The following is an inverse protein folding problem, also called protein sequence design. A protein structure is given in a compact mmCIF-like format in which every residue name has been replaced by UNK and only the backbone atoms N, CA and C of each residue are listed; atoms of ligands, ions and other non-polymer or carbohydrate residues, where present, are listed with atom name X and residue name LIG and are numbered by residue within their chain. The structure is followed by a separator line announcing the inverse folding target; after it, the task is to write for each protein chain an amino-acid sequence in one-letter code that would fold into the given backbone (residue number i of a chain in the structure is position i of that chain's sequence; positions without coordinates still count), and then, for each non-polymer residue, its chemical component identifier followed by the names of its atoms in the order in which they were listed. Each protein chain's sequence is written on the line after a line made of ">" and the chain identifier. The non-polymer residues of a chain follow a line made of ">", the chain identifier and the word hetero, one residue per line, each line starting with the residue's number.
data_IF_273947667264
#
_entry.id   IF_273947667264
#
_cell.length_a   1.000
_cell.length_b   1.000
_cell.length_c   1.000
_cell.angle_alpha   90.00
_cell.angle_beta   90.00
_cell.angle_gamma   90.00
#
_symmetry.space_group_name_H-M   'P 1'
#
loop_
_entity.id
_entity.type
_entity.pdbx_description
1 polymer ?
#
# COMPACT_ATOMS: atom_id res chain seq x y z
N UNK A 1 0.28 20.64 -8.74
CA UNK A 1 -1.26 21.19 -8.03
C UNK A 1 -1.08 21.29 -6.44
N UNK A 2 -1.50 22.32 -6.01
CA UNK A 2 -1.05 22.60 -4.81
C UNK A 2 -2.15 22.08 -3.65
N UNK A 3 -2.36 20.85 -2.47
CA UNK A 3 -3.15 20.35 -2.07
C UNK A 3 -2.68 20.89 -0.52
N UNK A 4 -3.68 21.18 0.66
CA UNK A 4 -3.54 21.51 1.80
C UNK A 4 -4.33 20.33 2.39
N UNK A 5 -4.06 19.51 3.15
CA UNK A 5 -4.67 18.37 4.14
C UNK A 5 -4.85 19.25 5.80
N UNK A 6 -5.93 19.56 6.14
CA UNK A 6 -6.01 20.09 7.27
C UNK A 6 -7.11 19.01 8.42
N UNK A 7 -7.39 19.28 9.46
CA UNK A 7 -7.92 18.98 10.12
C UNK A 7 -9.21 20.05 11.15
N UNK A 8 -9.98 19.63 12.28
CA UNK A 8 -10.46 20.59 12.81
C UNK A 8 -9.38 21.22 13.53
N UNK A 9 -8.44 20.26 14.42
CA UNK A 9 -7.38 20.94 15.48
C UNK A 9 -6.65 22.01 15.01
N UNK A 10 -6.69 22.25 13.47
CA UNK A 10 -6.20 23.35 13.13
C UNK A 10 -4.61 23.11 12.41
N UNK A 11 -4.34 22.00 12.42
CA UNK A 11 -3.16 21.29 12.06
C UNK A 11 -3.36 21.33 10.37
N UNK A 12 -2.32 22.16 9.46
CA UNK A 12 -2.50 21.97 8.13
C UNK A 12 -1.01 21.57 7.18
N UNK A 13 -0.92 20.84 6.42
CA UNK A 13 0.20 20.62 5.52
C UNK A 13 -0.06 20.96 4.40
N UNK A 14 0.56 21.50 3.54
CA UNK A 14 0.46 21.66 2.51
C UNK A 14 1.39 21.03 1.14
N UNK A 15 1.04 20.79 0.21
CA UNK A 15 2.53 19.83 -0.45
C UNK A 15 2.04 20.08 -2.04
N UNK A 16 3.06 19.17 -2.60
CA UNK A 16 2.84 19.53 -4.30
C UNK A 16 1.95 17.81 -4.96
N UNK A 17 1.00 18.14 -5.79
CA UNK A 17 0.53 16.71 -6.43
C UNK A 17 0.47 16.90 -7.29
N UNK A 18 0.72 15.85 -7.98
CA UNK A 18 0.79 15.69 -9.76
C UNK A 18 -0.24 15.65 -10.15
N UNK A 19 -0.55 15.91 -11.41
CA UNK A 19 -1.39 15.58 -12.42
C UNK A 19 -1.86 13.72 -12.60
N UNK A 20 -3.69 13.72 -12.20
CA UNK A 20 -4.11 12.68 -11.75
C UNK A 20 -3.23 11.70 -11.12
N UNK A 21 -2.41 12.33 -10.14
CA UNK A 21 -1.36 11.23 -8.73
C UNK A 21 -2.77 11.62 -7.77
N UNK A 22 -2.94 10.19 -7.17
CA UNK A 22 -3.94 9.55 -6.26
C UNK A 22 -3.52 10.70 -4.82
N UNK A 23 -4.08 10.96 -4.48
CA UNK A 23 -4.44 12.26 -3.13
C UNK A 23 -3.35 11.52 -1.95
N UNK A 24 -3.81 9.71 -1.82
CA UNK A 24 -3.44 9.13 -0.65
C UNK A 24 -1.94 9.23 -0.92
N UNK A 25 -1.72 8.68 -2.28
CA UNK A 25 -0.38 8.80 -2.75
C UNK A 25 0.54 9.91 -2.67
N UNK A 26 0.25 11.47 -2.96
CA UNK A 26 0.75 12.58 -2.71
C UNK A 26 0.94 12.90 -1.23
N UNK A 27 0.01 12.28 -0.64
CA UNK A 27 0.03 13.25 0.44
C UNK A 27 1.72 12.23 1.21
N UNK A 28 1.59 10.81 1.24
CA UNK A 28 2.23 9.68 1.71
C UNK A 28 3.90 10.20 1.16
N UNK A 29 4.15 10.71 -0.04
CA UNK A 29 5.06 10.54 -0.46
C UNK A 29 5.95 11.95 -0.29
N UNK A 30 4.91 12.49 0.98
CA UNK A 30 5.44 14.33 1.15
C UNK A 30 5.36 14.15 2.05
N UNK A 31 5.43 12.99 3.12
CA UNK A 31 5.75 12.55 4.33
C UNK A 31 4.88 13.22 5.44
N UNK A 32 3.51 13.46 4.89
CA UNK A 32 2.26 13.61 5.71
C UNK A 32 1.53 12.47 5.98
N UNK A 33 1.25 11.97 7.40
CA UNK A 33 0.81 11.06 8.09
C UNK A 33 -0.64 10.92 7.98
N UNK A 34 -1.50 9.93 7.10
CA UNK A 34 -2.37 10.28 6.66
C UNK A 34 -3.28 8.95 7.27
N UNK A 35 -4.37 8.49 7.27
CA UNK A 35 -5.67 7.62 7.42
C UNK A 35 -5.74 6.74 6.60
N UNK A 36 -5.07 5.21 6.46
CA UNK A 36 -5.42 4.62 5.28
C UNK A 36 -5.16 3.09 6.23
N UNK A 37 -5.51 2.22 5.41
CA UNK A 37 -5.17 0.81 5.50
C UNK A 37 -4.74 -0.02 4.28
N UNK A 38 -6.02 -0.45 3.27
CA UNK A 38 -5.54 -1.63 2.16
C UNK A 38 -5.33 -0.14 0.86
N UNK A 39 -5.18 1.02 1.20
CA UNK A 39 -5.08 1.62 0.08
C UNK A 39 -5.91 1.62 -1.54
N UNK A 40 -6.87 0.54 -1.64
CA UNK A 40 -7.44 -0.02 -2.94
C UNK A 40 -8.70 0.32 -3.06
N UNK A 41 -9.37 1.33 -1.94
CA UNK A 41 -11.14 1.67 -2.01
C UNK A 41 -11.67 0.29 -1.02
N UNK A 42 -10.79 -0.66 -0.33
CA UNK A 42 -11.88 -1.83 -0.19
C UNK A 42 -12.38 -1.18 1.21
N UNK A 43 -11.71 -0.98 2.65
CA UNK A 43 -11.54 -0.75 3.50
C UNK A 43 -12.68 0.87 4.52
N UNK A 44 -12.42 1.53 3.18
CA UNK A 44 -13.35 2.91 3.56
C UNK A 44 -12.39 3.86 4.84
N UNK A 45 -10.99 3.18 5.30
CA UNK A 45 -10.22 3.41 6.39
C UNK A 45 -9.55 5.90 6.32
N UNK A 46 -9.43 5.76 4.54
CA UNK A 46 -8.93 6.98 4.27
C UNK A 46 -9.93 7.94 3.78
N UNK A 47 -11.21 7.99 4.72
CA UNK A 47 -11.97 8.57 4.26
C UNK A 47 -12.03 10.18 4.27
N UNK A 48 -12.11 11.32 3.47
CA UNK A 48 -12.44 12.70 3.91
C UNK A 48 -13.13 13.40 3.17
N UNK A 49 -12.93 14.79 3.16
CA UNK A 49 -14.07 15.50 2.79
C UNK A 49 -12.99 16.53 1.99
N UNK A 50 -13.83 17.50 1.23
CA UNK A 50 -13.51 18.12 -0.12
C UNK A 50 -14.49 19.15 -0.42
N UNK A 51 -14.62 20.41 -0.58
CA UNK A 51 -15.36 21.07 -2.12
C UNK A 51 -16.15 19.99 -2.55
N UNK A 52 -17.41 20.15 -2.77
CA UNK A 52 -17.96 19.32 -4.19
C UNK A 52 -17.58 19.76 -5.51
N UNK A 53 -16.82 18.90 -6.66
CA UNK A 53 -16.31 19.22 -7.94
C UNK A 53 -14.85 19.46 -7.77
N UNK A 54 -13.93 19.47 -6.47
CA UNK A 54 -12.73 20.09 -6.39
C UNK A 54 -12.16 18.20 -6.82
N UNK A 55 -12.30 17.26 -6.48
CA UNK A 55 -11.75 16.26 -6.99
C UNK A 55 -12.57 15.02 -7.69
N UNK A 56 -12.14 14.54 -7.94
CA UNK A 56 -12.34 13.10 -9.39
C UNK A 56 -12.45 12.14 -8.30
N UNK A 57 -13.03 11.15 -8.60
CA UNK A 57 -13.64 10.39 -7.15
C UNK A 57 -13.27 8.63 -9.30
N UNK A 58 -12.16 8.25 -9.32
CA UNK A 58 -11.78 7.10 -9.76
C UNK A 58 -13.13 5.91 -9.76
N UNK A 59 -13.18 4.39 -8.89
CA UNK A 59 -13.64 3.86 -8.72
C UNK A 59 -15.02 4.32 -7.61
N UNK A 60 -15.86 3.96 -7.57
CA UNK A 60 -17.32 4.82 -6.58
C UNK A 60 -17.65 3.30 -6.23
N UNK A 61 -17.52 1.98 -7.33
CA UNK A 61 -18.62 0.89 -7.00
C UNK A 61 -17.87 -0.21 -5.54
N UNK A 62 -16.64 0.33 -5.21
CA UNK A 62 -16.06 -0.80 -4.41
C UNK A 62 -16.48 -0.27 -3.10
N UNK A 63 -16.12 -1.61 -2.27
CA UNK A 63 -16.75 -1.60 -1.03
C UNK A 63 -16.55 -0.68 0.41
N UNK A 64 -15.52 0.24 0.07
CA UNK A 64 -15.30 1.08 0.82
C UNK A 64 -16.22 2.41 0.69
N UNK A 65 -17.10 2.42 -0.09
CA UNK A 65 -17.45 3.62 -0.28
C UNK A 65 -19.36 3.49 0.01
N UNK A 66 -19.78 2.00 0.60
CA UNK A 66 -21.11 1.76 1.38
C UNK A 66 -21.56 2.92 1.99
N UNK A 67 -20.59 3.81 3.04
CA UNK A 67 -20.60 4.39 3.59
C UNK A 67 -20.27 6.39 3.54
N UNK A 68 -19.55 6.29 2.14
CA UNK A 68 -19.29 7.84 1.71
C UNK A 68 -20.40 8.71 0.63
N UNK A 69 -20.50 9.69 1.28
CA UNK A 69 -21.35 10.43 0.62
C UNK A 69 -20.77 11.62 -0.20
N UNK A 70 -20.81 10.76 -1.17
CA UNK A 70 -19.92 11.77 -2.88
C UNK A 70 -20.64 13.17 -3.10
N UNK A 71 -22.18 13.21 -2.91
CA UNK A 71 -22.70 14.73 -3.72
C UNK A 71 -22.41 15.89 -1.88
N UNK A 72 -22.39 15.27 -0.95
CA UNK A 72 -21.49 15.53 0.61
C UNK A 72 -19.83 16.12 0.07
N UNK A 73 -18.89 16.16 -0.52
CA UNK A 73 -17.73 15.93 -1.04
C UNK A 73 -16.90 15.06 -0.07
N UNK A 74 -17.38 13.60 0.31
CA UNK A 74 -17.35 12.69 1.02
C UNK A 74 -16.33 12.34 0.07
N UNK A 75 -15.07 11.21 -0.32
CA UNK A 75 -14.44 10.71 -0.95
C UNK A 75 -13.23 9.79 -0.24
N UNK A 76 -12.86 8.56 -1.12
CA UNK A 76 -11.76 8.28 -0.44
C UNK A 76 -10.26 8.71 -0.90
N UNK A 77 -9.39 8.98 -0.06
CA UNK A 77 -7.81 9.43 -0.63
C UNK A 77 -7.40 8.53 -1.47
N UNK A 78 -7.41 7.24 -1.57
CA UNK A 78 -6.63 6.27 -2.52
C UNK A 78 -7.47 6.18 -3.52
N UNK A 79 -9.12 6.84 -3.97
CA UNK A 79 -9.61 6.87 -4.96
C UNK A 79 -9.88 7.95 -5.72
N UNK A 80 -9.13 9.24 -5.49
CA UNK A 80 -9.50 10.74 -5.30
C UNK A 80 -8.04 11.09 -5.86
N UNK A 81 -8.28 12.13 -7.41
CA UNK A 81 -7.66 12.63 -7.86
C UNK A 81 -7.93 14.46 -7.79
N UNK A 82 -7.22 15.08 -7.58
CA UNK A 82 -7.09 16.91 -7.88
C UNK A 82 -7.57 16.83 -9.06
N UNK A 83 -8.88 17.99 -9.30
CA UNK A 83 -8.58 18.52 -10.34
C UNK A 83 -8.40 20.14 -10.44
N UNK A 84 -8.36 20.76 -9.13
CA UNK A 84 -7.46 21.70 -9.16
C UNK A 84 -6.89 21.77 -7.54
N UNK A 85 -6.30 23.13 -7.55
CA UNK A 85 -5.92 23.42 -6.18
C UNK A 85 -6.82 23.17 -5.13
N UNK A 86 -6.73 22.22 -4.18
CA UNK A 86 -7.76 22.00 -3.13
C UNK A 86 -7.62 21.73 -1.57
N UNK A 87 -8.24 22.05 -0.77
CA UNK A 87 -8.68 21.70 1.06
C UNK A 87 -9.34 20.31 0.92
N UNK A 88 -8.56 19.50 1.27
CA UNK A 88 -8.82 18.37 2.17
C UNK A 88 -9.03 17.87 3.55
N UNK A 89 -9.99 18.08 3.98
CA UNK A 89 -10.36 17.78 5.71
C UNK A 89 -10.34 16.53 6.25
N UNK A 90 -9.78 15.96 6.97
CA UNK A 90 -9.48 14.87 7.60
C UNK A 90 -9.90 14.94 9.44
N UNK A 91 -10.87 13.96 9.42
CA UNK A 91 -11.21 13.73 10.65
C UNK A 91 -10.42 12.63 11.62
N UNK A 92 -8.65 13.19 11.85
CA UNK A 92 -7.91 12.51 12.49
C UNK A 92 -6.48 13.67 12.27
N UNK A 93 -5.79 13.36 13.58
CA UNK A 93 -4.58 14.11 13.72
C UNK A 93 -3.81 13.67 12.85
N UNK A 94 -3.33 15.15 12.32
CA UNK A 94 -1.84 14.96 11.25
C UNK A 94 -0.40 15.48 11.83
N UNK A 95 0.24 14.73 11.07
CA UNK A 95 1.47 14.93 11.72
C UNK A 95 3.06 14.66 10.44
N UNK A 96 3.85 14.88 10.00
CA UNK A 96 5.03 14.31 9.38
C UNK A 96 5.47 13.27 9.77
N UNK A 97 5.73 12.50 8.50
CA UNK A 97 6.50 10.92 9.00
C UNK A 97 7.95 11.43 9.78
N UNK A 98 8.20 10.56 10.34
CA UNK A 98 9.92 10.31 10.70
C UNK A 98 10.86 10.84 9.71
N UNK A 99 11.82 11.73 10.05
CA UNK A 99 12.58 11.81 8.99
C UNK A 99 13.38 11.03 8.94
N UNK A 100 14.17 9.86 9.40
CA UNK A 100 14.58 8.55 9.03
C UNK A 100 14.10 7.41 8.38
N UNK A 101 12.55 7.88 8.02
CA UNK A 101 11.84 6.69 7.68
C UNK A 101 12.10 7.26 5.96
N UNK A 102 11.70 6.09 5.32
CA UNK A 102 11.95 6.25 3.65
C UNK A 102 10.47 6.37 3.86
N UNK A 103 10.31 7.30 3.15
CA UNK A 103 8.85 7.57 2.62
C UNK A 103 8.97 7.18 0.99
N UNK A 104 7.34 6.50 1.37
CA UNK A 104 7.06 5.98 -0.41
C UNK A 104 6.84 6.97 -1.34
N UNK A 105 7.49 5.46 -2.37
CA UNK A 105 7.45 6.66 -3.71
C UNK A 105 7.30 5.55 -4.83
N UNK A 106 6.92 6.33 -6.17
CA UNK A 106 6.78 5.49 -7.58
C UNK A 106 7.94 5.06 -7.87
N UNK A 107 8.11 3.97 -8.60
CA UNK A 107 9.27 3.24 -9.63
C UNK A 107 8.68 2.22 -10.11
N UNK A 108 9.46 1.91 -11.08
CA UNK A 108 9.12 0.69 -11.72
C UNK A 108 9.83 -0.53 -11.51
N UNK A 109 8.71 -1.85 -11.85
CA UNK A 109 9.09 -3.02 -11.53
C UNK A 109 8.78 -3.76 -12.36
N UNK A 110 9.37 -4.97 -12.41
CA UNK A 110 9.26 -6.58 -13.52
C UNK A 110 9.16 -7.48 -12.79
N UNK A 111 7.65 -8.19 -12.69
CA UNK A 111 7.54 -9.26 -11.99
C UNK A 111 8.07 -10.28 -13.04
N UNK A 112 8.52 -11.04 -12.17
CA UNK A 112 9.39 -12.29 -13.04
C UNK A 112 9.25 -13.49 -11.88
N UNK A 113 9.55 -14.65 -12.43
CA UNK A 113 10.18 -15.76 -11.35
C UNK A 113 8.87 -16.53 -10.98
N UNK A 114 7.33 -16.74 -11.92
CA UNK A 114 6.81 -17.44 -11.72
C UNK A 114 6.56 -18.59 -11.29
N UNK A 115 6.35 -19.20 -10.36
CA UNK A 115 6.22 -19.88 -9.14
C UNK A 115 4.60 -20.81 -8.78
N UNK A 116 3.99 -21.98 -9.57
CA UNK A 116 2.91 -22.51 -8.60
C UNK A 116 3.53 -22.92 -7.50
N UNK A 117 2.88 -23.07 -6.48
CA UNK A 117 3.49 -23.17 -4.97
C UNK A 117 2.24 -24.25 -4.53
N UNK A 118 0.76 -23.54 -4.93
CA UNK A 118 -0.87 -24.20 -4.23
C UNK A 118 -1.40 -23.93 -5.89
N UNK A 119 -2.79 -24.70 -5.37
CA UNK A 119 -3.48 -24.45 -6.01
C UNK A 119 -3.77 -22.92 -6.41
N UNK A 120 -4.11 -22.39 -7.50
CA UNK A 120 -4.43 -20.93 -7.98
C UNK A 120 -3.82 -20.35 -7.25
N UNK A 121 -2.44 -20.54 -6.60
CA UNK A 121 -1.37 -19.56 -5.92
C UNK A 121 -0.17 -19.39 -6.08
N UNK A 122 1.00 -18.82 -6.90
CA UNK A 122 2.04 -18.67 -7.49
C UNK A 122 2.68 -17.57 -6.47
N UNK A 123 3.82 -18.00 -6.55
CA UNK A 123 5.00 -17.37 -5.68
C UNK A 123 5.70 -16.28 -6.98
N UNK A 124 6.12 -14.79 -7.08
CA UNK A 124 6.90 -14.12 -8.03
C UNK A 124 7.65 -13.15 -7.11
N UNK A 125 8.38 -12.63 -8.26
CA UNK A 125 9.35 -11.85 -7.72
C UNK A 125 9.41 -10.26 -8.60
N UNK A 126 9.20 -9.32 -7.55
CA UNK A 126 9.24 -7.57 -8.25
C UNK A 126 10.78 -7.11 -8.37
N UNK A 127 11.58 -7.00 -9.52
CA UNK A 127 13.12 -6.36 -9.79
C UNK A 127 12.92 -5.09 -9.77
N UNK A 128 13.03 -4.36 -8.90
CA UNK A 128 13.29 -2.70 -9.02
C UNK A 128 14.32 -1.93 -9.56
N UNK A 129 13.91 -0.78 -10.72
CA UNK A 129 14.70 0.00 -10.70
C UNK A 129 15.67 0.45 -9.68
N UNK A 130 15.36 0.69 -8.35
CA UNK A 130 16.31 0.98 -7.64
C UNK A 130 15.50 0.28 -6.28
N UNK A 131 17.08 0.81 -5.40
CA UNK A 131 16.73 -0.23 -4.33
C UNK A 131 15.60 0.32 -3.16
N UNK A 132 15.07 -0.25 -2.56
CA UNK A 132 14.17 0.12 -1.14
C UNK A 132 14.66 -0.34 0.05
N UNK A 133 14.32 0.72 1.06
CA UNK A 133 14.81 0.49 2.61
C UNK A 133 13.01 -0.18 2.53
N UNK A 134 12.29 -1.11 3.27
CA UNK A 134 11.11 -0.78 4.37
C UNK A 134 11.24 -2.02 5.57
N UNK A 135 10.00 -1.94 6.31
CA UNK A 135 9.98 -2.44 7.51
C UNK A 135 9.15 -3.81 6.87
N UNK A 136 9.59 -4.83 7.68
CA UNK A 136 8.91 -6.16 7.90
C UNK A 136 7.46 -5.95 8.15
N UNK A 137 6.17 -6.55 7.36
CA UNK A 137 5.00 -6.52 7.30
C UNK A 137 4.53 -5.61 6.51
N UNK A 138 5.23 -4.54 5.68
CA UNK A 138 4.71 -3.29 4.50
C UNK A 138 4.58 -4.08 3.47
N UNK A 139 3.51 -3.51 2.87
CA UNK A 139 3.15 -3.81 1.85
C UNK A 139 3.62 -2.22 0.14
N UNK A 140 3.18 -3.11 -0.85
CA UNK A 140 3.36 -2.06 -1.64
C UNK A 140 2.09 -1.94 -2.70
N UNK A 141 1.67 -1.22 -3.81
CA UNK A 141 0.20 -1.13 -4.25
C UNK A 141 0.90 -1.02 -5.62
N UNK A 142 0.58 -2.07 -6.74
CA UNK A 142 0.93 -2.03 -8.33
C UNK A 142 -0.17 -1.63 -9.09
N UNK A 143 0.25 -1.40 -10.42
CA UNK A 143 -0.33 -0.79 -11.27
C UNK A 143 0.09 -1.28 -12.50
N UNK A 144 -0.93 -1.80 -13.26
CA UNK A 144 -0.91 -2.20 -14.52
C UNK A 144 -1.31 -1.52 -15.78
N UNK A 145 -0.85 -1.00 -16.94
CA UNK A 145 -1.57 -0.21 -18.07
C UNK A 145 -2.99 -1.18 -18.60
N UNK A 146 -3.19 -2.65 -18.65
CA UNK A 146 -4.00 -3.23 -18.89
C UNK A 146 -5.26 -3.17 -18.25
N UNK A 147 -5.06 -2.69 -16.61
CA UNK A 147 -5.89 -3.29 -15.52
C UNK A 147 -6.32 -1.96 -14.73
N UNK A 148 -7.38 -1.47 -14.48
CA UNK A 148 -7.60 -0.20 -13.91
C UNK A 148 -7.68 -0.46 -12.18
N UNK A 149 -7.07 0.18 -11.72
CA UNK A 149 -6.74 0.58 -10.15
C UNK A 149 -5.59 0.00 -9.93
N UNK A 150 -4.99 0.29 -8.72
CA UNK A 150 -4.31 -0.64 -7.99
C UNK A 150 -4.56 -1.80 -6.90
N UNK A 151 -3.49 -2.42 -7.21
CA UNK A 151 -3.80 -3.66 -6.06
C UNK A 151 -2.37 -3.57 -5.36
N UNK A 152 -2.67 -3.78 -3.84
CA UNK A 152 -1.65 -4.24 -2.52
C UNK A 152 -1.46 -5.95 -2.42
N UNK A 153 0.13 -5.36 -2.01
CA UNK A 153 0.41 -6.77 -2.27
C UNK A 153 1.47 -7.08 -1.23
N UNK A 154 1.46 -7.60 0.03
CA UNK A 154 2.90 -7.70 1.09
C UNK A 154 4.08 -8.25 0.15
N UNK A 155 5.13 -7.86 0.82
CA UNK A 155 6.11 -8.50 0.76
C UNK A 155 6.03 -10.06 1.44
N UNK A 156 6.91 -10.95 0.72
CA UNK A 156 7.28 -11.97 1.94
C UNK A 156 8.61 -12.02 2.07
N UNK A 157 9.67 -11.55 1.48
CA UNK A 157 11.19 -11.31 2.09
C UNK A 157 11.43 -9.90 2.98
N UNK A 158 12.07 -10.40 3.74
CA UNK A 158 12.99 -8.96 4.21
C UNK A 158 14.10 -8.50 4.03
N UNK A 159 14.61 -7.57 3.36
CA UNK A 159 15.83 -7.27 3.58
C UNK A 159 16.62 -5.87 3.27
N UNK A 160 17.53 -5.01 4.34
CA UNK A 160 17.73 -3.81 4.03
C UNK A 160 18.08 -3.86 2.59
N UNK A 161 17.51 -2.35 2.38
CA UNK A 161 18.05 -2.09 0.76
C UNK A 161 18.27 -2.93 -0.16
N UNK A 162 17.01 -3.27 0.13
CA UNK A 162 16.45 -4.46 -1.49
C UNK A 162 16.28 -4.16 -2.47
N UNK A 163 16.20 -4.75 -3.56
CA UNK A 163 16.00 -4.29 -5.10
C UNK A 163 14.83 -5.92 -5.60
N UNK A 164 15.00 -6.46 -4.36
CA UNK A 164 14.48 -7.40 -4.68
C UNK A 164 13.36 -7.70 -3.82
N UNK A 165 11.97 -7.98 -4.51
CA UNK A 165 10.23 -8.05 -3.68
C UNK A 165 9.86 -9.67 -3.56
N UNK A 166 9.78 -9.96 -2.69
CA UNK A 166 8.73 -11.55 -3.16
C UNK A 166 7.97 -11.38 -2.59
N UNK A 167 6.70 -11.85 -3.41
CA UNK A 167 4.97 -11.90 -2.94
C UNK A 167 4.63 -13.20 -3.21
N UNK A 168 3.48 -13.46 -3.14
CA UNK A 168 2.52 -14.42 -2.88
C UNK A 168 1.13 -14.03 -3.74
N UNK A 169 1.16 -14.34 -4.63
CA UNK A 169 -0.59 -14.12 -5.35
C UNK A 169 -1.53 -15.35 -5.63
N UNK A 170 -2.75 -15.22 -5.14
CA UNK A 170 -3.60 -16.24 -5.43
C UNK A 170 -4.78 -15.57 -6.53
N UNK A 171 -5.02 -16.72 -7.24
CA UNK A 171 -5.86 -16.15 -8.30
C UNK A 171 -7.17 -15.71 -7.80
N UNK A 172 -7.57 -14.98 -8.17
CA UNK A 172 -9.69 -14.31 -7.49
C UNK A 172 -9.90 -14.52 -8.36
N UNK A 173 -11.08 -15.18 -7.93
CA UNK A 173 -12.39 -14.86 -8.92
C UNK A 173 -13.18 -13.83 -9.32
N UNK A 174 -13.04 -13.50 -10.90
CA UNK A 174 -13.18 -12.64 -11.70
C UNK A 174 -12.14 -11.47 -11.02
N UNK A 175 -11.02 -12.25 -10.89
CA UNK A 175 -10.20 -10.77 -10.30
C UNK A 175 -9.22 -10.48 -11.86
N UNK A 176 -9.22 -8.85 -11.91
CA UNK A 176 -8.88 -8.43 -13.56
C UNK A 176 -7.13 -8.63 -13.69
N UNK A 177 -6.53 -8.00 -12.11
CA UNK A 177 -5.01 -8.39 -12.39
C UNK A 177 -4.67 -9.75 -11.97
N UNK A 178 -5.49 -10.52 -11.14
CA UNK A 178 -5.19 -12.06 -11.49
C UNK A 178 -4.90 -12.89 -12.06
N UNK A 179 -6.23 -12.81 -12.84
CA UNK A 179 -6.79 -13.37 -14.14
C UNK A 179 -5.36 -13.32 -15.42
N UNK A 180 -5.00 -11.89 -15.78
CA UNK A 180 -4.71 -11.68 -16.51
C UNK A 180 -3.02 -12.22 -16.22
N UNK A 181 -2.57 -12.13 -14.79
CA UNK A 181 -1.32 -12.68 -14.55
C UNK A 181 -1.14 -14.48 -14.98
N UNK A 182 -2.11 -15.13 -14.72
CA UNK A 182 -2.32 -16.14 -14.87
C UNK A 182 -2.55 -17.11 -16.41
N UNK A 183 -3.00 -15.85 -16.89
CA UNK A 183 -3.43 -16.32 -17.98
C UNK A 183 -2.20 -15.77 -19.25
N UNK A 184 -1.36 -14.89 -18.82
CA UNK A 184 -0.07 -14.43 -19.35
C UNK A 184 0.73 -15.28 -19.61
N UNK A 185 1.32 -15.23 -21.09
CA UNK A 185 2.74 -16.45 -21.08
C UNK A 185 4.15 -15.57 -21.24
N UNK A 186 3.89 -14.45 -20.36
CA UNK A 186 4.83 -13.40 -20.22
C UNK A 186 6.03 -13.91 -18.82
N UNK A 187 7.22 -14.40 -19.80
CA UNK A 187 8.19 -14.40 -18.28
C UNK A 187 8.10 -13.09 -17.56
N UNK A 188 8.00 -11.98 -18.68
CA UNK A 188 8.00 -10.66 -17.21
C UNK A 188 7.38 -9.34 -17.91
N UNK A 189 6.68 -9.36 -16.96
CA UNK A 189 5.47 -8.25 -16.62
C UNK A 189 6.36 -6.60 -16.11
N UNK A 190 5.55 -5.63 -16.71
CA UNK A 190 6.05 -4.45 -15.85
C UNK A 190 5.04 -4.07 -15.13
N UNK A 191 5.32 -2.84 -14.33
CA UNK A 191 4.43 -2.43 -13.13
C UNK A 191 4.70 -0.82 -12.88
N UNK A 192 3.88 -0.34 -12.66
CA UNK A 192 4.05 0.94 -11.55
C UNK A 192 4.18 0.33 -10.62
N UNK A 193 4.54 0.25 -9.43
CA UNK A 193 4.66 0.26 -8.20
C UNK A 193 4.90 1.64 -7.28
N UNK A 194 3.99 1.59 -6.37
CA UNK A 194 4.33 2.72 -5.04
C UNK A 194 4.29 1.71 -3.63
N UNK A 195 5.18 2.56 -3.28
CA UNK A 195 5.37 2.35 -1.69
C UNK A 195 6.73 2.47 -0.98
N UNK A 196 7.45 1.70 -0.20
CA UNK A 196 6.78 1.03 0.67
C UNK A 196 5.80 1.78 1.85
N UNK A 197 4.51 0.95 1.81
CA UNK A 197 3.92 1.39 2.81
C UNK A 197 3.24 0.77 3.95
N UNK A 198 2.31 0.64 5.02
CA UNK A 198 1.59 -0.29 6.03
C UNK A 198 2.01 0.11 7.45
N UNK A 199 0.95 0.09 8.04
CA UNK A 199 1.83 0.29 9.61
C UNK A 199 1.53 -0.85 10.61
N UNK A 200 1.41 -2.41 10.23
CA UNK A 200 1.39 -3.18 10.62
C UNK A 200 2.88 -3.92 10.20
N UNK A 201 3.94 -3.08 11.55
CA UNK A 201 5.12 -3.74 10.92
C UNK A 201 6.16 -4.28 11.98
N UNK A 202 6.78 -5.14 12.27
CA UNK A 202 7.81 -5.68 13.04
C UNK A 202 8.70 -4.75 13.95
N UNK A 203 8.65 -4.73 15.25
CA UNK A 203 9.61 -3.68 16.18
C UNK A 203 10.21 -4.44 16.86
N UNK A 204 11.96 -5.15 16.54
CA UNK A 204 12.08 -5.56 17.58
C UNK A 204 12.44 -5.37 19.18
N UNK A 205 12.64 -3.91 18.98
CA UNK A 205 12.71 -2.91 20.23
C UNK A 205 11.79 -2.99 20.67
N UNK A 206 10.82 -3.70 20.97
CA UNK A 206 9.59 -3.97 21.62
C UNK A 206 10.08 -5.09 22.45
N UNK A 207 11.03 -6.13 22.34
CA UNK A 207 11.12 -7.42 22.72
C UNK A 207 10.14 -8.19 24.05
N UNK A 208 8.94 -8.44 22.69
CA UNK A 208 7.86 -8.84 23.50
C UNK A 208 7.57 -10.40 22.33
N UNK A 209 7.26 -11.16 23.13
CA UNK A 209 6.41 -12.58 22.46
C UNK A 209 5.23 -12.18 21.36
N UNK A 210 5.50 -12.73 20.33
CA UNK A 210 4.60 -12.59 19.18
C UNK A 210 3.54 -13.37 18.82
N UNK A 211 2.10 -12.98 18.94
CA UNK A 211 1.31 -14.24 18.56
C UNK A 211 0.82 -13.72 16.78
N UNK A 212 0.89 -14.84 15.85
CA UNK A 212 0.89 -13.79 14.64
C UNK A 212 -0.78 -15.11 14.16
N UNK A 213 -1.31 -14.12 13.40
CA UNK A 213 -2.26 -14.85 13.05
C UNK A 213 -3.13 -14.44 11.52
N UNK A 214 -3.13 -15.58 10.76
CA UNK A 214 -3.26 -15.40 9.13
C UNK A 214 -4.12 -16.70 8.23
N UNK A 215 -4.47 -15.80 7.73
CA UNK A 215 -5.77 -16.27 7.16
C UNK A 215 -5.60 -16.66 5.38
N UNK A 216 -5.51 -17.40 4.20
CA UNK A 216 -4.94 -17.51 3.00
C UNK A 216 -3.97 -16.61 3.09
N UNK A 217 -3.71 -15.42 1.81
CA UNK A 217 -2.38 -15.16 1.18
C UNK A 217 -1.77 -14.11 2.58
N UNK A 218 -2.94 -13.64 3.62
CA UNK A 218 -2.73 -12.80 4.75
C UNK A 218 -1.29 -12.92 5.41
N UNK A 219 -0.81 -14.51 5.00
CA UNK A 219 1.00 -14.81 5.77
C UNK A 219 1.54 -14.08 4.87
N UNK A 220 1.60 -13.64 4.45
CA UNK A 220 2.71 -13.54 3.10
C UNK A 220 3.53 -11.98 3.92
N UNK A 221 2.44 -10.93 4.72
CA UNK A 221 3.36 -10.14 5.63
C UNK A 221 4.01 -10.39 6.68
N UNK A 222 3.30 -11.37 7.37
CA UNK A 222 3.67 -12.64 8.47
C UNK A 222 5.10 -12.54 8.47
N UNK A 223 5.44 -13.71 7.00
CA UNK A 223 6.24 -14.09 6.73
C UNK A 223 7.49 -13.23 6.31
N UNK A 224 7.18 -12.06 5.88
CA UNK A 224 8.71 -10.78 6.03
C UNK A 224 8.98 -10.44 7.73
N UNK A 225 8.11 -10.39 8.46
CA UNK A 225 8.11 -10.25 9.99
C UNK A 225 8.91 -11.86 10.18
N UNK A 226 8.42 -12.49 9.98
CA UNK A 226 9.87 -14.03 10.38
C UNK A 226 10.71 -14.36 9.42
N UNK A 227 11.04 -13.52 8.63
CA UNK A 227 12.50 -13.40 8.24
C UNK A 227 13.26 -12.54 8.26
N UNK A 228 12.49 -11.37 9.22
CA UNK A 228 13.33 -10.07 9.53
C UNK A 228 13.44 -10.24 11.51
N UNK A 229 12.67 -11.56 12.01
CA UNK A 229 13.21 -11.68 13.20
C UNK A 229 14.10 -13.23 13.33
N UNK A 230 13.97 -13.64 12.54
CA UNK A 230 15.34 -14.94 12.70
C UNK A 230 16.19 -14.38 11.65
N UNK A 231 16.44 -13.39 11.17
CA UNK A 231 17.67 -12.92 10.52
C UNK A 231 18.82 -12.16 12.19
N UNK A 232 17.50 -11.48 12.74
CA UNK A 232 18.14 -10.95 13.97
C UNK A 232 17.96 -11.87 15.10
N UNK A 233 17.71 -13.40 15.51
CA UNK A 233 17.84 -14.37 15.99
C UNK A 233 16.81 -14.34 17.48
N UNK A 234 15.73 -13.43 16.80
CA UNK A 234 15.05 -13.33 17.72
C UNK A 234 13.92 -14.26 18.35
N UNK A 235 14.24 -15.30 17.39
CA UNK A 235 13.57 -16.61 18.45
C UNK A 235 14.08 -17.55 19.64
N UNK A 236 15.59 -16.76 19.75
CA UNK A 236 16.21 -16.98 20.67
C UNK A 236 15.67 -16.76 22.15
N UNK A 237 15.13 -15.51 22.04
CA UNK A 237 14.91 -15.11 23.64
C UNK A 237 13.05 -14.47 23.82
N UNK A 238 12.65 -14.65 22.31
CA UNK A 238 11.16 -14.35 22.60
C UNK A 238 10.34 -15.47 21.69
N UNK A 239 9.09 -16.05 22.03
CA UNK A 239 8.14 -17.17 21.35
C UNK A 239 7.57 -16.34 20.32
N UNK A 240 7.71 -16.78 19.44
CA UNK A 240 6.70 -16.39 18.13
C UNK A 240 5.77 -17.74 17.75
N UNK A 241 4.08 -17.72 18.03
CA UNK A 241 3.41 -18.30 17.71
C UNK A 241 2.57 -18.27 16.08
N UNK A 242 2.36 -18.88 15.25
CA UNK A 242 1.58 -18.51 13.94
C UNK A 242 0.72 -19.66 14.05
#
# INVERSE_FOLDING_TARGET
>A
MVIKYLNKKGQEFEIDCGKDEILLQAGLRNGVVLPYECSTGTCGSCKALAKPGTVNVNEKDLDGFKNVKISKGEFLLCQGTAKENCKILLNTNLSKSNKDEQLPFHQIAYLKDFKEVARETITANFYLSGKISFKAGQYIIVKHPSVEGYRAYSMTNFEENSDLLSLVIKNKINGKLTNYLFDSKDDEIKFDIFGPIGKATFNPLEKKNLLMIAGGTGIAGLMSILNHADQLRYFEDYKVDL
#
